data_IF_109110671219
#
_entry.id   IF_109110671219
#
_cell.length_a   1.000
_cell.length_b   1.000
_cell.length_c   1.000
_cell.angle_alpha   90.00
_cell.angle_beta   90.00
_cell.angle_gamma   90.00
#
_symmetry.space_group_name_H-M   'P 1'
#
loop_
_entity.id
_entity.type
_entity.pdbx_description
1 polymer ?
#
# COMPACT_ATOMS: atom_id res chain seq x y z
N UNK A 1 -12.11 -2.81 22.31
CA UNK A 1 -10.50 -2.73 22.62
C UNK A 1 -10.48 -1.34 23.33
N UNK A 2 -9.29 -1.53 24.36
CA UNK A 2 -9.09 -0.87 25.24
C UNK A 2 -8.32 0.22 24.69
N UNK A 3 -8.30 1.43 24.92
CA UNK A 3 -7.77 2.92 24.58
C UNK A 3 -6.10 2.50 24.67
N UNK A 4 -5.12 1.65 25.52
CA UNK A 4 -4.27 1.06 25.51
C UNK A 4 -3.78 0.24 24.37
N UNK A 5 -4.42 -0.73 23.95
CA UNK A 5 -4.46 -1.56 22.97
C UNK A 5 -4.81 -0.76 21.47
N UNK A 6 -5.01 0.32 21.19
CA UNK A 6 -5.16 0.93 20.29
C UNK A 6 -4.48 2.15 19.94
N UNK A 7 -4.05 2.41 21.20
CA UNK A 7 -2.42 3.47 20.96
C UNK A 7 -1.28 2.47 20.81
N UNK A 8 -1.49 1.29 20.84
CA UNK A 8 -0.17 0.12 20.86
C UNK A 8 -0.09 0.11 18.80
N UNK A 9 -1.10 -0.47 19.00
CA UNK A 9 -1.82 -0.79 17.59
C UNK A 9 -0.96 0.43 15.98
N UNK A 10 -1.49 1.60 16.76
CA UNK A 10 -1.54 2.45 16.33
C UNK A 10 -0.10 2.91 15.87
N UNK A 11 0.67 2.76 17.16
CA UNK A 11 2.29 2.77 17.02
C UNK A 11 3.03 1.92 16.53
N UNK A 12 2.49 0.68 16.42
CA UNK A 12 2.66 0.00 15.71
C UNK A 12 3.11 -0.24 14.10
N UNK A 13 1.80 0.36 13.70
CA UNK A 13 1.68 0.67 12.28
C UNK A 13 2.86 1.95 11.90
N UNK A 14 2.64 2.53 12.67
CA UNK A 14 3.36 3.87 12.42
C UNK A 14 5.10 3.63 12.15
N UNK A 15 5.49 2.41 12.90
CA UNK A 15 6.62 2.08 13.08
C UNK A 15 6.74 1.01 11.93
N UNK A 16 5.85 -0.02 11.56
CA UNK A 16 5.90 -0.23 10.05
C UNK A 16 5.65 0.59 8.96
N UNK A 17 5.12 1.36 8.68
CA UNK A 17 5.08 2.49 7.90
C UNK A 17 6.16 3.36 7.65
N UNK A 18 7.49 3.82 9.03
CA UNK A 18 8.49 4.53 8.94
C UNK A 18 10.19 3.73 9.23
N UNK A 19 9.74 2.34 9.45
CA UNK A 19 10.69 1.45 9.49
C UNK A 19 11.57 1.63 8.24
N UNK A 20 10.92 1.20 6.73
CA UNK A 20 11.56 1.20 5.62
C UNK A 20 12.43 2.35 5.40
N UNK A 21 11.85 3.39 5.93
CA UNK A 21 12.11 4.83 5.46
C UNK A 21 13.98 4.77 6.01
N UNK A 22 14.10 4.43 7.44
CA UNK A 22 15.14 4.44 7.91
C UNK A 22 16.51 3.00 7.87
N UNK A 23 15.76 2.18 7.12
CA UNK A 23 16.46 0.99 7.49
C UNK A 23 16.74 0.87 5.88
N UNK A 24 16.32 1.27 4.87
CA UNK A 24 16.61 1.29 3.79
C UNK A 24 16.56 3.05 2.48
N UNK A 25 16.68 3.82 3.18
CA UNK A 25 16.41 5.09 2.71
C UNK A 25 16.75 4.96 1.03
N UNK A 26 17.40 4.34 0.46
CA UNK A 26 17.23 4.39 -1.25
C UNK A 26 16.76 3.09 -1.55
N UNK A 27 16.09 2.38 -1.08
CA UNK A 27 15.29 1.73 -1.26
C UNK A 27 14.05 1.69 -2.14
N UNK A 28 14.23 1.02 -3.58
CA UNK A 28 13.46 1.24 -4.81
C UNK A 28 12.23 0.45 -4.16
N UNK A 29 10.74 1.13 -3.99
CA UNK A 29 9.65 0.67 -3.47
C UNK A 29 9.33 0.26 -5.06
N UNK A 30 9.50 -0.64 -5.13
CA UNK A 30 8.60 -1.49 -6.31
C UNK A 30 7.25 -2.50 -5.85
N UNK A 31 6.39 -2.85 -7.04
CA UNK A 31 5.39 -3.50 -6.69
C UNK A 31 5.68 -5.08 -6.63
N UNK A 32 4.71 -5.32 -5.77
CA UNK A 32 4.83 -7.26 -5.46
C UNK A 32 5.00 -7.84 -6.63
N UNK A 33 4.46 -7.52 -7.73
CA UNK A 33 4.67 -7.89 -9.49
C UNK A 33 6.05 -7.75 -10.01
N UNK A 34 7.01 -6.73 -9.53
CA UNK A 34 8.44 -6.98 -9.94
C UNK A 34 9.01 -8.07 -9.25
N UNK A 35 9.26 -8.37 -7.82
CA UNK A 35 9.83 -8.74 -7.18
C UNK A 35 9.67 -10.71 -8.01
N UNK A 36 7.81 -10.73 -7.64
CA UNK A 36 7.89 -12.05 -8.79
C UNK A 36 8.71 -12.31 -9.92
N UNK A 37 8.54 -11.01 -10.55
CA UNK A 37 8.81 -11.42 -11.84
C UNK A 37 10.17 -11.35 -11.91
N UNK A 38 11.21 -10.80 -10.74
CA UNK A 38 12.88 -11.10 -10.92
C UNK A 38 13.02 -12.97 -10.57
N UNK A 39 12.37 -13.40 -9.73
CA UNK A 39 12.56 -14.63 -8.90
C UNK A 39 12.02 -15.38 -10.23
N UNK A 40 11.23 -15.54 -10.91
CA UNK A 40 10.58 -16.43 -11.81
C UNK A 40 11.91 -16.27 -13.19
N UNK A 41 12.80 -14.68 -13.54
CA UNK A 41 13.68 -14.67 -14.59
C UNK A 41 14.31 -15.51 -14.17
N UNK A 42 15.26 -15.02 -12.87
CA UNK A 42 16.30 -16.10 -12.23
C UNK A 42 16.28 -17.40 -12.22
N UNK A 43 14.75 -18.16 -11.86
CA UNK A 43 15.18 -19.35 -11.89
C UNK A 43 14.84 -20.46 -13.26
N UNK A 44 13.84 -19.59 -14.13
CA UNK A 44 13.62 -20.15 -15.21
C UNK A 44 13.97 -19.62 -16.48
N UNK A 45 15.21 -19.25 -17.33
CA UNK A 45 15.47 -18.08 -18.03
C UNK A 45 15.02 -18.30 -19.50
N UNK A 46 14.44 -19.51 -19.73
CA UNK A 46 13.46 -19.96 -20.95
C UNK A 46 12.04 -19.68 -20.53
N UNK A 47 11.71 -19.63 -19.46
CA UNK A 47 10.27 -18.90 -18.96
C UNK A 47 9.89 -18.10 -20.70
N UNK A 48 8.64 -18.14 -21.07
CA UNK A 48 7.82 -17.28 -22.17
C UNK A 48 6.61 -16.90 -21.14
N UNK A 49 6.02 -15.76 -21.07
CA UNK A 49 5.07 -15.32 -20.85
C UNK A 49 3.66 -15.68 -21.47
N UNK A 50 3.38 -16.71 -20.95
CA UNK A 50 1.93 -17.40 -22.01
C UNK A 50 0.48 -16.30 -21.93
N UNK A 51 0.86 -15.43 -21.06
CA UNK A 51 0.03 -14.12 -21.41
C UNK A 51 0.29 -12.47 -21.38
N UNK A 52 -0.23 -11.68 -22.19
CA UNK A 52 0.45 -10.07 -21.73
C UNK A 52 -0.63 -9.46 -21.09
N UNK A 53 -0.71 -8.16 -20.19
CA UNK A 53 -1.68 -7.26 -19.73
C UNK A 53 -2.10 -6.93 -20.86
N UNK A 54 -3.27 -7.05 -21.10
CA UNK A 54 -4.08 -5.79 -21.68
C UNK A 54 -4.07 -4.40 -22.00
N UNK A 55 -3.68 -3.92 -20.98
CA UNK A 55 -3.01 -2.47 -20.50
C UNK A 55 -2.14 -2.24 -19.85
N UNK A 56 -1.03 -1.67 -19.60
CA UNK A 56 -0.05 -1.47 -19.29
C UNK A 56 -0.16 -0.05 -19.23
N UNK A 57 -0.34 0.78 -18.03
CA UNK A 57 0.08 2.49 -18.00
C UNK A 57 1.19 3.02 -17.55
N UNK A 58 1.54 4.12 -18.10
CA UNK A 58 2.89 4.71 -17.49
C UNK A 58 2.85 4.79 -15.84
N UNK A 59 4.66 4.48 -15.82
CA UNK A 59 4.83 4.82 -14.46
C UNK A 59 4.02 6.18 -13.82
N UNK A 60 3.81 7.02 -14.14
CA UNK A 60 3.31 8.13 -13.49
C UNK A 60 1.27 8.15 -13.59
N UNK A 61 0.93 7.08 -14.17
CA UNK A 61 -0.33 6.67 -14.73
C UNK A 61 -0.71 6.25 -13.34
N UNK A 62 0.32 5.11 -13.05
CA UNK A 62 0.17 3.87 -12.13
C UNK A 62 0.32 4.53 -10.64
N UNK A 63 1.21 5.53 -10.35
CA UNK A 63 1.40 6.32 -9.58
C UNK A 63 -0.12 7.10 -8.85
N UNK A 64 -0.80 7.94 -10.13
CA UNK A 64 -1.58 8.50 -10.17
C UNK A 64 -2.85 7.85 -9.54
N UNK A 65 -3.11 6.37 -9.97
CA UNK A 65 -4.19 5.81 -9.55
C UNK A 65 -3.84 5.00 -8.45
N UNK A 66 -2.51 5.07 -7.65
CA UNK A 66 -1.92 4.09 -6.52
C UNK A 66 -2.95 5.49 -5.27
N UNK A 67 -2.20 6.71 -5.71
CA UNK A 67 -2.41 8.20 -5.33
C UNK A 67 -4.23 8.92 -4.83
N UNK A 68 -4.44 8.21 -5.90
CA UNK A 68 -6.76 7.92 -6.29
C UNK A 68 -7.05 7.26 -5.17
N UNK A 69 -6.62 5.79 -5.50
CA UNK A 69 -7.07 5.00 -4.26
C UNK A 69 -6.84 4.96 -2.69
N UNK A 70 -5.37 5.50 -2.31
CA UNK A 70 -5.00 5.80 -1.15
C UNK A 70 -6.08 7.09 -0.62
N UNK A 71 -6.31 8.11 -1.44
CA UNK A 71 -7.15 9.49 -1.48
C UNK A 71 -8.52 9.33 -0.91
N UNK A 72 -9.68 8.26 -1.65
CA UNK A 72 -10.62 7.81 -1.62
C UNK A 72 -10.70 7.25 -0.36
N UNK A 73 -9.74 5.78 0.08
CA UNK A 73 -9.45 5.30 0.99
C UNK A 73 -9.70 5.96 2.66
N UNK A 74 -8.82 6.70 2.22
CA UNK A 74 -8.52 7.84 3.64
C UNK A 74 -10.01 8.42 3.67
N UNK A 75 -10.63 9.21 2.52
CA UNK A 75 -11.87 9.83 2.65
C UNK A 75 -13.11 9.03 3.37
N UNK A 76 -12.99 7.77 2.51
CA UNK A 76 -14.32 6.88 3.04
C UNK A 76 -13.92 6.16 5.03
N UNK A 77 -12.84 6.90 5.17
CA UNK A 77 -12.16 6.17 6.56
C UNK A 77 -12.66 7.55 7.73
N UNK A 78 -12.13 8.95 7.48
CA UNK A 78 -12.70 10.04 7.78
C UNK A 78 -13.98 10.18 7.51
N UNK A 79 -15.19 9.95 6.48
CA UNK A 79 -16.16 10.11 6.56
C UNK A 79 -16.63 9.01 7.06
N UNK A 80 -16.64 7.91 7.81
CA UNK A 80 -17.04 7.11 9.28
C UNK A 80 -16.84 7.28 10.38
N UNK A 81 -15.89 7.86 10.50
CA UNK A 81 -15.31 8.35 11.83
C UNK A 81 -15.79 9.54 12.50
N UNK A 82 -15.96 10.50 11.33
CA UNK A 82 -16.69 11.72 11.49
C UNK A 82 -18.22 11.65 11.76
N UNK A 83 -18.74 10.71 11.05
CA UNK A 83 -20.46 10.42 10.82
C UNK A 83 -20.66 9.33 12.23
N UNK A 84 -19.53 8.84 13.00
CA UNK A 84 -20.04 7.85 13.90
C UNK A 84 -19.53 8.62 15.40
N UNK A 85 -18.63 9.82 15.52
CA UNK A 85 -18.05 10.81 16.06
C UNK A 85 -19.52 11.75 16.54
N UNK A 86 -20.17 12.45 15.18
CA UNK A 86 -21.08 13.00 15.42
C UNK A 86 -22.50 12.62 16.04
N UNK A 87 -22.92 10.99 15.96
CA UNK A 87 -23.60 10.28 16.71
C UNK A 87 -23.53 9.77 17.62
N UNK A 88 -22.84 10.00 18.77
CA UNK A 88 -22.20 9.88 20.07
C UNK A 88 -21.77 11.27 20.68
N UNK A 89 -22.95 12.02 20.72
CA UNK A 89 -22.65 13.75 21.21
C UNK A 89 -24.82 13.89 21.40
N UNK A 90 -25.48 12.68 20.74
CA UNK A 90 -26.44 12.77 21.35
C UNK A 90 -27.08 11.65 22.08
#
# INVERSE_FOLDING_TARGET
MSARTNSMLLGVAALIIAAPLVLNPAGQFGGTDDAASEVVTSSHPAYEKWTGPLWQPSKEIEGLLFAAQAAFGAGLLGYVIGRRHGRSGK
#
